data_IF_787285181486
#
_entry.id   IF_787285181486
#
_cell.length_a   1.000
_cell.length_b   1.000
_cell.length_c   1.000
_cell.angle_alpha   90.00
_cell.angle_beta   90.00
_cell.angle_gamma   90.00
#
_symmetry.space_group_name_H-M   'P 1'
#
loop_
_entity.id
_entity.type
_entity.pdbx_description
1 polymer ?
#
# COMPACT_ATOMS: atom_id res chain seq x y z
N UNK A 1 -20.44 -9.25 17.52
CA UNK A 1 -19.23 -8.98 16.56
C UNK A 1 -18.52 -8.75 17.54
N UNK A 2 -17.57 -9.44 17.81
CA UNK A 2 -16.37 -9.07 18.80
C UNK A 2 -15.36 -8.68 17.85
N UNK A 3 -15.53 -6.57 18.28
CA UNK A 3 -14.24 -5.82 17.86
C UNK A 3 -13.15 -6.58 18.54
N UNK A 4 -12.15 -7.33 17.42
CA UNK A 4 -10.48 -7.67 17.63
C UNK A 4 -10.13 -6.21 17.89
N UNK A 5 -10.24 -5.51 19.08
CA UNK A 5 -9.24 -4.80 19.84
C UNK A 5 -7.80 -5.32 19.52
N UNK A 6 -6.61 -4.83 18.65
CA UNK A 6 -5.91 -4.25 19.04
C UNK A 6 -4.80 -4.02 20.30
N UNK A 7 -4.87 -4.56 21.30
CA UNK A 7 -3.78 -4.07 22.57
C UNK A 7 -3.08 -3.06 22.35
N UNK A 8 -2.59 -3.06 20.86
CA UNK A 8 -1.22 -2.08 20.42
C UNK A 8 -2.10 -1.24 19.33
N UNK A 9 -3.15 -1.16 19.31
CA UNK A 9 -4.01 -0.01 18.41
C UNK A 9 -4.46 -0.91 16.81
N UNK A 10 -4.40 -0.10 15.78
CA UNK A 10 -4.52 -0.49 14.12
C UNK A 10 -3.43 -0.77 13.70
N UNK A 11 -3.50 -1.98 13.01
CA UNK A 11 -2.87 -2.42 11.93
C UNK A 11 -2.33 -1.33 11.28
N UNK A 12 -1.14 -1.01 11.20
CA UNK A 12 -0.26 0.21 10.40
C UNK A 12 -0.30 -0.22 8.95
N UNK A 13 -0.67 -0.16 7.54
CA UNK A 13 -0.03 -0.78 6.44
C UNK A 13 0.36 0.29 5.93
N UNK A 14 1.70 0.41 4.89
CA UNK A 14 2.13 1.46 4.35
C UNK A 14 2.04 0.52 2.84
N UNK A 15 1.70 1.55 1.93
CA UNK A 15 1.32 1.26 0.34
C UNK A 15 2.47 2.07 -0.58
N UNK A 16 3.44 1.21 -0.87
CA UNK A 16 4.39 2.35 -1.26
C UNK A 16 4.95 1.70 -2.85
N UNK A 17 5.49 2.58 -3.63
CA UNK A 17 6.06 2.51 -5.26
C UNK A 17 5.79 3.61 -5.82
N UNK A 18 6.20 3.09 -7.15
CA UNK A 18 6.22 4.45 -8.37
C UNK A 18 5.09 5.25 -8.70
N UNK A 19 5.28 6.55 -9.25
CA UNK A 19 3.54 7.02 -9.74
C UNK A 19 3.18 6.35 -10.86
N UNK A 20 2.47 5.83 -10.65
CA UNK A 20 1.71 5.02 -11.71
C UNK A 20 1.78 3.66 -11.87
N UNK A 21 2.24 3.00 -10.54
CA UNK A 21 2.07 1.59 -10.40
C UNK A 21 0.54 1.28 -9.97
N UNK A 22 -0.44 1.91 -9.05
CA UNK A 22 -1.85 1.47 -9.10
C UNK A 22 -1.71 1.76 -7.59
N UNK A 23 -0.96 2.15 -7.16
CA UNK A 23 -1.08 2.61 -5.27
C UNK A 23 -2.64 2.60 -5.06
N UNK A 24 -2.94 3.32 -5.85
CA UNK A 24 -4.17 4.58 -4.91
C UNK A 24 -5.67 3.52 -5.94
N UNK A 25 -5.22 2.22 -6.84
CA UNK A 25 -6.16 1.96 -7.35
C UNK A 25 -6.53 0.63 -6.02
N UNK A 26 -5.30 0.47 -5.93
CA UNK A 26 -5.04 -0.92 -4.98
C UNK A 26 -5.55 -0.62 -3.57
N UNK A 27 -5.45 0.83 -3.25
CA UNK A 27 -5.98 1.19 -1.89
C UNK A 27 -7.36 1.25 -1.57
N UNK A 28 -7.54 1.50 -2.55
CA UNK A 28 -9.33 1.80 -3.56
C UNK A 28 -10.08 0.19 -2.98
N UNK A 29 -9.41 -0.62 -3.62
CA UNK A 29 -10.09 -2.05 -3.70
C UNK A 29 -9.91 -2.25 -2.46
N UNK A 30 -8.66 -2.32 -1.80
CA UNK A 30 -8.83 -3.02 -0.41
C UNK A 30 -9.80 -2.54 0.61
N UNK A 31 -10.06 -1.30 0.53
CA UNK A 31 -10.83 -0.15 1.39
C UNK A 31 -12.35 -0.71 0.89
N UNK A 32 -12.85 -1.04 -0.28
CA UNK A 32 -14.33 -1.10 -0.65
C UNK A 32 -14.05 -2.64 -0.18
N UNK A 33 -13.27 -4.06 -0.20
CA UNK A 33 -13.41 -5.19 0.29
C UNK A 33 -13.29 -5.19 2.00
N UNK A 34 -12.81 -4.59 2.67
CA UNK A 34 -13.09 -4.45 4.07
C UNK A 34 -13.32 -4.16 5.06
N UNK A 35 -13.91 -2.93 4.39
CA UNK A 35 -14.71 -1.63 5.20
C UNK A 35 -16.15 -2.38 5.57
N UNK A 36 -16.57 -3.64 5.07
CA UNK A 36 -17.47 -4.33 5.64
C UNK A 36 -17.44 -5.62 6.78
N UNK A 37 -16.11 -5.59 6.86
CA UNK A 37 -15.96 -6.53 8.13
C UNK A 37 -14.61 -5.97 8.90
N UNK A 38 -14.01 -4.99 8.57
CA UNK A 38 -13.40 -4.19 9.59
C UNK A 38 -13.62 -2.90 9.38
N UNK A 39 -13.30 -1.74 10.68
CA UNK A 39 -12.82 -0.77 10.53
C UNK A 39 -11.83 -0.02 10.26
N UNK A 40 -12.13 0.34 8.74
CA UNK A 40 -11.00 1.33 7.76
C UNK A 40 -10.81 2.51 7.75
N UNK A 41 -9.21 3.05 7.73
CA UNK A 41 -9.06 4.32 7.29
C UNK A 41 -7.62 4.28 6.43
N UNK A 42 -7.49 5.28 6.04
CA UNK A 42 -6.52 5.90 4.99
C UNK A 42 -5.72 7.67 5.29
N UNK A 43 -4.78 7.46 5.38
CA UNK A 43 -3.70 8.54 5.38
C UNK A 43 -2.98 8.61 3.50
N UNK A 44 -3.36 9.44 3.15
CA UNK A 44 -2.54 9.53 1.72
C UNK A 44 -1.53 11.00 1.46
N UNK A 45 0.03 10.54 0.55
CA UNK A 45 0.86 11.31 0.74
C UNK A 45 0.85 11.81 -0.26
N UNK A 46 0.71 13.54 -1.08
CA UNK A 46 0.86 13.76 -2.11
C UNK A 46 2.25 14.99 -2.19
N UNK A 47 2.78 15.31 -3.37
CA UNK A 47 3.73 16.63 -2.78
C UNK A 47 3.01 18.01 -2.80
N UNK A 48 2.21 18.35 -3.61
CA UNK A 48 1.42 19.48 -3.80
C UNK A 48 -0.03 19.48 -4.15
N UNK A 49 -1.10 18.62 -3.66
CA UNK A 49 -2.36 18.14 -3.89
C UNK A 49 -2.64 17.04 -2.72
N UNK A 50 -3.97 17.10 -2.62
CA UNK A 50 -4.45 16.11 -2.15
C UNK A 50 -5.60 15.21 -3.22
N UNK A 51 -4.96 14.82 -4.20
CA UNK A 51 -5.57 14.05 -5.36
C UNK A 51 -6.08 12.86 -5.11
N UNK A 52 -4.84 12.06 -4.57
CA UNK A 52 -5.54 10.71 -3.67
C UNK A 52 -6.75 10.42 -3.18
N UNK A 53 -6.24 11.41 -2.08
CA UNK A 53 -7.79 11.52 -0.47
C UNK A 53 -8.68 12.14 -1.71
N UNK A 54 -8.88 12.81 -2.59
CA UNK A 54 -10.01 13.24 -3.69
C UNK A 54 -10.82 12.21 -4.47
N UNK A 55 -9.51 11.09 -5.09
CA UNK A 55 -9.97 10.17 -5.77
C UNK A 55 -11.01 9.18 -4.98
N UNK A 56 -9.75 8.47 -4.13
CA UNK A 56 -10.25 7.99 -2.87
C UNK A 56 -12.17 8.50 -2.19
N UNK A 57 -12.23 9.62 -2.10
CA UNK A 57 -13.31 9.96 -2.00
C UNK A 57 -14.40 10.39 -3.02
N UNK A 58 -14.01 10.76 -3.95
CA UNK A 58 -14.80 10.66 -5.06
C UNK A 58 -15.58 8.97 -5.63
N UNK A 59 -14.82 7.97 -5.62
CA UNK A 59 -15.16 6.39 -5.66
C UNK A 59 -15.44 6.01 -4.67
N UNK A 60 -15.96 7.08 -3.34
CA UNK A 60 -16.94 6.21 -2.13
C UNK A 60 -16.07 5.34 -1.51
N UNK A 61 -14.67 4.85 -1.85
CA UNK A 61 -13.62 4.19 -1.09
C UNK A 61 -13.96 4.04 0.46
N UNK A 62 -14.09 4.86 1.15
CA UNK A 62 -14.39 4.89 2.52
C UNK A 62 -14.99 6.52 2.68
N UNK A 63 -15.95 6.76 3.84
CA UNK A 63 -16.63 7.35 4.52
C UNK A 63 -15.10 9.04 4.57
N UNK A 64 -15.60 10.06 4.21
CA UNK A 64 -14.97 11.21 3.69
C UNK A 64 -13.77 11.81 5.04
N UNK A 65 -14.68 11.19 6.83
CA UNK A 65 -14.17 11.23 7.54
C UNK A 65 -12.88 10.20 8.26
N UNK A 66 -12.45 9.49 7.23
CA UNK A 66 -11.93 7.85 7.52
C UNK A 66 -10.70 8.36 6.32
N UNK A 67 -10.84 9.69 5.66
CA UNK A 67 -10.02 9.47 4.55
C UNK A 67 -8.69 10.65 4.73
N UNK A 68 -7.69 10.75 5.21
CA UNK A 68 -6.98 12.24 5.49
C UNK A 68 -5.98 12.17 4.34
N UNK A 69 -6.06 13.16 3.57
CA UNK A 69 -4.74 14.07 2.57
C UNK A 69 -3.61 14.65 3.37
N UNK A 70 -2.42 14.38 3.19
CA UNK A 70 -1.22 14.63 3.65
C UNK A 70 -0.14 15.42 2.55
N UNK A 71 -0.27 16.63 2.35
CA UNK A 71 0.96 17.37 1.63
C UNK A 71 1.96 17.16 2.39
N UNK A 72 2.61 16.87 1.63
CA UNK A 72 4.50 16.12 1.80
C UNK A 72 5.33 17.63 2.04
N UNK A 73 5.16 18.55 0.84
CA UNK A 73 6.05 19.48 0.50
C UNK A 73 7.18 18.62 -0.43
N UNK A 74 8.21 19.38 -0.85
CA UNK A 74 9.37 19.08 -1.49
C UNK A 74 9.67 17.25 -1.59
N UNK A 75 9.38 16.65 -0.74
CA UNK A 75 9.87 14.97 -1.18
C UNK A 75 9.52 14.53 0.21
N UNK A 76 8.40 13.13 -0.82
CA UNK A 76 7.72 12.48 -0.09
C UNK A 76 7.87 11.11 0.85
N UNK A 77 9.63 10.98 -0.02
CA UNK A 77 9.72 9.92 1.15
C UNK A 77 10.52 10.33 2.35
N UNK A 78 10.85 11.69 2.67
CA UNK A 78 11.03 11.95 4.14
C UNK A 78 9.49 12.02 4.74
N UNK A 79 8.67 12.10 4.11
CA UNK A 79 7.50 12.15 5.31
C UNK A 79 7.22 10.87 6.03
N UNK A 80 7.28 9.54 5.08
CA UNK A 80 7.45 8.35 5.43
C UNK A 80 8.03 7.65 6.16
N UNK A 81 9.69 8.26 6.29
CA UNK A 81 10.75 7.94 6.66
C UNK A 81 11.47 8.43 7.30
N UNK A 82 11.95 9.49 7.24
CA UNK A 82 13.17 10.08 7.68
C UNK A 82 12.28 11.28 9.33
N UNK A 83 10.77 11.69 8.70
CA UNK A 83 10.23 12.28 9.51
C UNK A 83 8.83 12.28 9.00
N UNK A 84 8.05 11.13 9.81
CA UNK A 84 6.99 10.70 9.50
C UNK A 84 5.84 11.81 10.72
N UNK A 85 5.94 13.22 11.30
CA UNK A 85 5.44 13.44 11.97
C UNK A 85 4.20 13.99 11.53
N UNK A 86 4.09 14.52 10.26
CA UNK A 86 2.95 14.75 9.71
C UNK A 86 1.79 13.35 9.66
N UNK A 87 2.20 12.27 9.03
CA UNK A 87 1.53 11.43 9.18
C UNK A 87 1.16 10.87 10.56
N UNK A 88 2.26 11.01 11.13
CA UNK A 88 1.94 10.65 12.96
C UNK A 88 0.28 11.29 13.38
N UNK A 89 0.54 12.60 12.88
CA UNK A 89 -0.44 13.50 13.12
C UNK A 89 -1.43 13.09 12.28
N UNK A 90 -1.92 12.90 11.73
CA UNK A 90 -3.03 11.92 10.75
C UNK A 90 -3.76 11.20 11.23
N UNK A 91 -2.80 10.02 11.55
CA UNK A 91 -3.14 8.70 12.39
C UNK A 91 -3.86 9.08 13.44
N UNK A 92 -3.20 10.22 14.39
CA UNK A 92 -3.85 10.63 15.56
C UNK A 92 -4.95 10.87 15.19
N UNK A 93 -5.47 12.21 14.31
CA UNK A 93 -6.50 12.85 14.37
C UNK A 93 -7.74 11.39 14.15
N UNK A 94 -7.19 10.46 12.81
CA UNK A 94 -8.35 9.24 12.78
C UNK A 94 -8.36 8.61 14.14
N UNK A 95 -7.42 8.33 14.78
CA UNK A 95 -7.54 7.58 16.30
C UNK A 95 -8.73 8.52 17.09
N UNK A 96 -8.44 9.73 16.95
CA UNK A 96 -9.43 10.25 18.30
C UNK A 96 -11.20 10.75 17.23
N UNK A 97 -11.04 10.45 16.29
CA UNK A 97 -12.31 10.42 15.53
C UNK A 97 -13.18 9.14 15.63
N UNK A 98 -12.08 8.03 15.84
CA UNK A 98 -12.61 7.00 15.14
C UNK A 98 -11.99 5.60 16.42
N UNK A 99 -12.02 5.48 17.65
CA UNK A 99 -10.74 4.65 18.40
C UNK A 99 -11.21 3.05 18.08
N UNK A 100 -12.02 3.12 17.34
CA UNK A 100 -12.16 1.28 17.47
C UNK A 100 -11.58 0.68 15.95
N UNK A 101 -10.89 1.94 15.30
CA UNK A 101 -10.27 1.70 14.21
C UNK A 101 -9.67 0.27 14.14
N UNK A 102 -9.26 -0.75 13.00
CA UNK A 102 -8.71 -2.12 13.28
C UNK A 102 -7.44 -2.30 12.03
N UNK A 103 -7.45 -1.11 11.41
CA UNK A 103 -6.52 -1.23 9.49
C UNK A 103 -6.65 0.27 9.15
N UNK A 104 -5.42 0.66 9.40
CA UNK A 104 -5.14 2.10 8.20
C UNK A 104 -3.99 2.17 7.47
N UNK A 105 -4.44 2.39 5.94
CA UNK A 105 -3.28 2.17 4.80
C UNK A 105 -2.72 3.68 5.10
N UNK A 106 -1.86 3.67 4.37
CA UNK A 106 -1.20 4.95 4.38
C UNK A 106 -0.36 5.03 3.45
N UNK A 107 -0.81 4.97 2.44
CA UNK A 107 -0.61 5.54 0.96
C UNK A 107 0.94 6.31 0.61
N UNK A 108 1.80 6.39 0.07
CA UNK A 108 2.81 7.16 -0.17
C UNK A 108 2.75 7.53 -1.64
N UNK A 109 3.39 9.37 -1.37
CA UNK A 109 3.29 10.10 -2.21
C UNK A 109 3.75 9.93 -4.11
N UNK A 110 4.40 8.76 -4.18
CA UNK A 110 5.30 8.27 -5.35
C UNK A 110 6.40 8.42 -4.90
N UNK A 111 6.85 6.86 -4.98
CA UNK A 111 8.56 6.75 -4.19
C UNK A 111 9.46 5.75 -5.62
N UNK A 112 10.49 5.75 -5.22
CA UNK A 112 11.49 5.06 -6.05
C UNK A 112 11.91 3.56 -5.76
N UNK A 113 12.54 2.99 -5.94
CA UNK A 113 13.23 1.47 -5.21
C UNK A 113 13.80 1.45 -4.59
N UNK A 114 14.51 2.99 -3.83
CA UNK A 114 15.19 3.26 -2.65
C UNK A 114 14.32 3.25 -1.11
N UNK A 115 13.20 3.79 -1.56
CA UNK A 115 11.96 4.47 -0.64
C UNK A 115 11.75 2.91 0.19
N UNK A 116 11.48 3.25 1.74
CA UNK A 116 10.81 2.39 2.62
C UNK A 116 10.06 3.34 3.77
N UNK A 117 8.64 2.39 4.45
CA UNK A 117 8.35 3.12 5.79
C UNK A 117 9.20 3.20 6.52
N UNK A 118 9.42 4.20 7.61
CA UNK A 118 9.60 4.04 9.01
C UNK A 118 8.87 3.11 9.76
N UNK A 119 9.61 1.87 10.73
CA UNK A 119 8.93 1.20 11.05
C UNK A 119 8.08 2.05 11.83
N UNK A 120 8.07 3.34 12.90
CA UNK A 120 7.13 4.12 13.63
C UNK A 120 6.00 4.29 13.05
N UNK A 121 5.96 4.61 11.27
CA UNK A 121 4.89 4.61 11.05
C UNK A 121 4.04 3.25 10.53
N UNK A 122 4.67 2.44 9.86
CA UNK A 122 4.32 1.38 9.23
C UNK A 122 4.10 -0.17 9.96
N UNK A 123 3.72 -0.45 10.36
CA UNK A 123 3.82 -2.26 10.76
C UNK A 123 4.02 -3.65 9.44
N UNK A 124 3.42 -3.08 8.66
CA UNK A 124 3.65 -3.84 7.53
C UNK A 124 3.50 -3.36 6.21
N UNK A 125 4.55 -3.81 5.30
CA UNK A 125 4.91 -2.80 4.13
C UNK A 125 4.27 -3.83 3.07
N UNK A 126 3.59 -2.86 2.07
CA UNK A 126 3.22 -3.49 0.80
C UNK A 126 4.09 -2.43 0.01
N UNK A 127 5.01 -3.31 -1.18
CA UNK A 127 5.12 -2.01 -2.19
C UNK A 127 4.69 -2.46 -3.64
N UNK A 128 4.35 -1.51 -4.21
CA UNK A 128 3.51 -2.15 -6.07
C UNK A 128 4.29 -1.45 -7.13
N UNK A 129 4.86 -2.31 -7.82
CA UNK A 129 5.57 -1.98 -8.99
C UNK A 129 4.55 -2.33 -10.46
N UNK A 130 4.62 -1.59 -11.58
CA UNK A 130 3.93 -2.05 -12.26
C UNK A 130 4.42 -3.05 -13.50
N UNK A 131 4.37 -4.19 -14.34
CA UNK A 131 4.58 -4.44 -15.79
C UNK A 131 5.14 -3.40 -16.43
N UNK A 132 4.31 -2.22 -16.57
CA UNK A 132 4.74 -1.08 -17.78
C UNK A 132 5.94 -0.43 -17.59
N UNK A 133 6.65 -0.89 -16.07
CA UNK A 133 8.30 -0.19 -15.84
C UNK A 133 8.87 -0.57 -16.45
N UNK A 134 8.62 -2.13 -17.26
CA UNK A 134 10.12 -2.76 -17.88
C UNK A 134 10.05 -3.97 -16.77
N UNK A 135 10.28 -5.07 -17.83
CA UNK A 135 10.56 -6.08 -17.07
C UNK A 135 11.96 -6.74 -16.19
N UNK A 136 12.70 -5.91 -16.24
CA UNK A 136 13.62 -5.41 -15.46
C UNK A 136 13.70 -5.09 -14.11
N UNK A 137 12.67 -4.60 -13.69
CA UNK A 137 12.56 -3.91 -12.60
C UNK A 137 12.99 -4.60 -11.14
N UNK A 138 11.79 -5.70 -11.10
CA UNK A 138 12.77 -6.82 -9.86
C UNK A 138 14.24 -7.14 -10.23
N UNK A 139 14.52 -6.96 -11.12
CA UNK A 139 16.43 -7.19 -11.21
C UNK A 139 17.36 -6.20 -10.77
N UNK A 140 16.65 -4.87 -10.76
CA UNK A 140 17.27 -3.81 -9.98
C UNK A 140 17.43 -3.76 -8.57
N UNK A 141 16.60 -4.42 -8.09
CA UNK A 141 16.72 -4.59 -6.76
C UNK A 141 16.25 -3.22 -5.90
N UNK A 142 16.63 -3.09 -5.01
CA UNK A 142 16.56 -2.26 -3.84
C UNK A 142 15.94 -2.18 -2.66
N UNK A 143 15.96 -1.02 -1.82
CA UNK A 143 15.23 -1.58 -0.26
C UNK A 143 13.46 -1.87 -0.09
N UNK A 144 13.03 -0.89 -1.48
CA UNK A 144 11.91 -1.38 -1.61
C UNK A 144 11.38 -2.19 -2.10
N UNK A 145 11.76 -3.15 -3.18
CA UNK A 145 11.68 -4.44 -3.61
C UNK A 145 12.29 -5.64 -2.53
N UNK A 146 13.61 -5.34 -2.32
CA UNK A 146 13.84 -6.71 -0.80
C UNK A 146 13.64 -6.65 0.10
N UNK A 147 13.15 -5.22 1.12
CA UNK A 147 12.31 -5.13 2.23
C UNK A 147 10.98 -5.43 2.57
N UNK A 148 9.96 -4.98 1.86
CA UNK A 148 9.15 -4.83 1.51
C UNK A 148 8.28 -6.04 1.99
N UNK A 149 7.25 -6.61 3.29
CA UNK A 149 6.60 -7.57 3.18
C UNK A 149 6.24 -8.50 2.36
N UNK A 150 5.14 -7.72 1.42
CA UNK A 150 4.72 -8.08 0.10
C UNK A 150 4.95 -6.90 -0.88
N UNK A 151 5.52 -7.75 -2.17
CA UNK A 151 5.95 -7.32 -3.26
C UNK A 151 4.96 -7.27 -3.97
N UNK A 152 4.44 -6.47 -5.01
CA UNK A 152 2.90 -6.45 -5.78
C UNK A 152 3.09 -6.09 -6.81
N UNK A 153 3.44 -6.67 -8.26
CA UNK A 153 3.54 -6.82 -9.98
C UNK A 153 2.26 -6.34 -10.14
N UNK A 154 1.85 -5.51 -10.55
CA UNK A 154 0.91 -5.12 -10.86
C UNK A 154 0.71 -4.45 -12.58
N UNK A 155 -0.74 -5.15 -13.18
CA UNK A 155 -1.15 -4.61 -14.57
C UNK A 155 -0.29 -5.63 -15.59
N UNK A 156 -0.47 -7.27 -14.58
CA UNK A 156 -0.01 -8.26 -15.57
C UNK A 156 -0.57 -8.05 -16.80
N UNK A 157 -1.46 -7.88 -17.32
CA UNK A 157 -2.23 -7.66 -18.66
C UNK A 157 -1.71 -7.12 -19.37
N UNK A 158 -0.77 -6.04 -18.96
CA UNK A 158 -0.20 -4.94 -19.98
C UNK A 158 1.11 -5.98 -20.56
N UNK A 159 1.51 -7.06 -20.12
CA UNK A 159 2.87 -7.72 -20.64
C UNK A 159 2.99 -7.80 -22.01
N UNK A 160 1.80 -8.02 -22.68
CA UNK A 160 1.71 -8.71 -24.07
C UNK A 160 2.55 -7.18 -24.78
N UNK A 161 1.76 -5.98 -24.37
CA UNK A 161 1.77 -4.49 -25.20
C UNK A 161 3.45 -4.10 -24.54
N UNK A 162 3.74 -4.25 -23.76
CA UNK A 162 4.97 -3.57 -23.56
C UNK A 162 6.19 -4.04 -23.49
N UNK A 163 6.25 -5.71 -24.03
CA UNK A 163 7.10 -6.69 -24.43
C UNK A 163 8.10 -7.07 -23.11
N UNK A 164 6.86 -7.03 -21.56
CA UNK A 164 7.43 -7.11 -20.90
C UNK A 164 7.07 -9.42 -20.74
N UNK A 165 8.01 -9.89 -19.93
CA UNK A 165 8.42 -11.31 -19.73
C UNK A 165 7.85 -11.74 -18.03
N UNK A 166 6.78 -12.39 -17.82
CA UNK A 166 6.54 -12.06 -16.78
C UNK A 166 6.76 -13.35 -16.04
N UNK A 167 7.86 -14.26 -16.76
CA UNK A 167 8.52 -15.24 -16.34
C UNK A 167 9.97 -15.18 -15.64
N UNK A 168 10.57 -14.16 -16.41
CA UNK A 168 11.87 -12.92 -16.41
C UNK A 168 11.04 -12.30 -15.09
N UNK A 169 10.19 -11.40 -14.88
CA UNK A 169 9.76 -11.13 -13.81
C UNK A 169 9.74 -11.96 -12.53
N UNK A 170 9.14 -12.88 -12.38
CA UNK A 170 8.70 -14.08 -11.15
C UNK A 170 10.24 -14.13 -11.19
N UNK A 171 11.09 -14.78 -12.15
CA UNK A 171 12.48 -15.02 -11.41
C UNK A 171 13.32 -14.54 -11.00
N UNK A 172 13.51 -13.01 -11.61
CA UNK A 172 14.33 -12.08 -10.94
C UNK A 172 14.03 -11.56 -9.16
N UNK A 173 12.26 -11.96 -9.16
CA UNK A 173 11.72 -11.55 -7.66
C UNK A 173 12.01 -12.93 -6.77
N UNK A 174 11.99 -13.51 -7.27
CA UNK A 174 12.56 -14.53 -6.54
C UNK A 174 14.19 -14.59 -6.35
N UNK A 175 14.89 -14.25 -6.94
CA UNK A 175 16.26 -14.33 -6.38
C UNK A 175 16.48 -12.89 -5.60
N UNK A 176 15.69 -11.64 -5.80
CA UNK A 176 15.62 -10.31 -4.94
C UNK A 176 14.93 -10.56 -3.16
N UNK A 177 14.38 -11.51 -3.53
CA UNK A 177 13.33 -11.31 -2.54
C UNK A 177 13.29 -12.56 -1.45
N UNK A 178 14.39 -14.10 -2.10
CA UNK A 178 14.55 -14.98 -1.24
C UNK A 178 13.04 -15.53 -1.13
N UNK A 179 12.61 -15.55 0.18
CA UNK A 179 11.14 -16.37 1.01
C UNK A 179 10.25 -15.38 1.06
N UNK A 180 10.57 -13.99 1.15
CA UNK A 180 9.71 -12.68 1.17
C UNK A 180 8.43 -13.04 -0.15
N UNK A 181 7.42 -13.09 0.47
CA UNK A 181 6.19 -13.97 -1.25
C UNK A 181 5.99 -12.02 -1.63
N UNK A 182 5.74 -12.62 -3.01
CA UNK A 182 5.15 -11.45 -4.14
C UNK A 182 3.84 -12.01 -4.63
N UNK A 183 3.04 -11.06 -5.41
CA UNK A 183 2.27 -11.76 -6.28
C UNK A 183 1.84 -10.78 -7.44
N UNK A 184 1.44 -11.48 -8.47
CA UNK A 184 1.25 -11.13 -9.86
C UNK A 184 -0.23 -10.20 -9.70
N UNK A 185 -0.67 -9.28 -9.84
CA UNK A 185 -2.15 -8.78 -10.24
C UNK A 185 -2.12 -8.03 -11.07
N UNK A 186 -3.42 -7.89 -11.62
CA UNK A 186 -4.61 -6.91 -12.50
C UNK A 186 -5.42 -6.49 -11.24
N UNK A 187 -5.18 -5.05 -11.02
CA UNK A 187 -6.49 -5.25 -9.77
C UNK A 187 -7.70 -4.03 -10.41
N UNK A 188 -7.65 -3.71 -12.12
CA UNK A 188 -9.17 -3.01 -12.70
C UNK A 188 -9.77 -4.14 -12.12
N UNK A 189 -9.30 -5.45 -12.61
CA UNK A 189 -9.99 -6.63 -12.75
C UNK A 189 -10.15 -7.64 -11.48
N UNK A 190 -9.61 -7.19 -10.60
CA UNK A 190 -9.23 -7.53 -9.09
C UNK A 190 -8.75 -8.61 -8.79
N UNK A 191 -7.38 -9.10 -9.71
CA UNK A 191 -7.06 -10.81 -9.82
C UNK A 191 -5.67 -10.35 -9.28
N UNK A 192 -5.65 -11.22 -8.14
CA UNK A 192 -4.71 -11.68 -6.95
C UNK A 192 -4.89 -10.55 -5.63
N UNK A 193 -6.34 -9.78 -5.70
CA UNK A 193 -7.14 -9.24 -4.68
C UNK A 193 -6.83 -9.55 -3.67
N UNK A 194 -7.51 -10.81 -3.87
CA UNK A 194 -7.88 -11.71 -2.57
C UNK A 194 -6.69 -12.33 -1.89
N UNK A 195 -5.48 -12.75 -2.42
CA UNK A 195 -4.18 -12.90 -2.08
C UNK A 195 -3.09 -11.73 -1.24
N UNK A 196 -3.93 -10.49 -1.79
CA UNK A 196 -3.12 -9.85 -0.56
C UNK A 196 -3.71 -9.24 0.73
N UNK A 197 -5.04 -9.81 0.78
CA UNK A 197 -6.38 -9.76 1.70
C UNK A 197 -6.18 -10.58 2.60
N UNK A 198 -5.58 -11.81 2.06
CA UNK A 198 -4.97 -12.82 2.95
C UNK A 198 -3.58 -12.98 3.65
N UNK A 199 -2.77 -12.45 2.88
CA UNK A 199 -1.21 -11.80 3.69
C UNK A 199 -1.82 -11.09 4.48
N UNK A 200 -2.83 -9.76 4.61
CA UNK A 200 -2.48 -8.55 5.57
C UNK A 200 -3.48 -9.16 6.81
N UNK A 201 -4.59 -9.84 6.39
CA UNK A 201 -5.14 -10.65 7.51
C UNK A 201 -4.39 -11.60 8.22
N UNK A 202 -3.65 -12.53 7.42
CA UNK A 202 -2.45 -13.41 8.44
C UNK A 202 -1.39 -12.69 8.93
N UNK A 203 -0.86 -11.78 8.51
CA UNK A 203 0.21 -10.86 8.81
C UNK A 203 -0.57 -9.92 9.81
N UNK A 204 -1.57 -9.16 10.46
CA UNK A 204 -2.19 -8.63 11.26
C UNK A 204 -3.09 -9.49 12.56
N UNK A 205 -2.87 -10.53 12.08
CA UNK A 205 -3.38 -11.66 13.12
C UNK A 205 -5.04 -11.69 13.30
N UNK A 206 -5.20 -11.27 12.10
CA UNK A 206 -6.95 -11.12 11.90
C UNK A 206 -7.77 -12.19 11.45
N UNK A 207 -8.09 -13.32 12.09
CA UNK A 207 -8.68 -14.57 12.44
C UNK A 207 -10.17 -14.19 11.97
N UNK A 208 -10.34 -14.91 10.54
CA UNK A 208 -11.93 -15.29 10.61
C UNK A 208 -12.11 -16.67 10.89
#
# INVERSE_FOLDING_TARGET
MTSSYSPNGPLRIGIGGPVGSGKTTLTEMLCKALRDHYSVAVVTNDIYTKEDALILNRVQALPEDRIIGVETGGCPHTAIREDATVNLQAIDELLNRHPDLDMIFIESGGDNLAATFSPDLADLTLYVISVAEGEKIPRKGGPAITRSDLLIINKKDLAPYVHADLDVMEHDAKIQRGEKPFVFTDMLRRDGLQDIIRFIEQAGGFTR
#
